data_IF_933648108478
#
_entry.id   IF_933648108478
#
_cell.length_a   1.000
_cell.length_b   1.000
_cell.length_c   1.000
_cell.angle_alpha   90.00
_cell.angle_beta   90.00
_cell.angle_gamma   90.00
#
_symmetry.space_group_name_H-M   'P 1'
#
loop_
_entity.id
_entity.type
_entity.pdbx_description
1 polymer ?
#
# COMPACT_ATOMS: atom_id res chain seq x y z
N UNK A 1 -5.13 -11.72 -2.76
CA UNK A 1 -6.08 -10.48 -2.58
C UNK A 1 -5.90 -8.93 -2.81
N UNK A 2 -4.61 -8.48 -2.71
CA UNK A 2 -4.37 -7.34 -2.91
C UNK A 2 -4.94 -6.60 -4.24
N UNK A 3 -4.71 -7.29 -5.60
CA UNK A 3 -5.78 -6.88 -6.72
C UNK A 3 -7.41 -6.44 -6.20
N UNK A 4 -7.69 -7.20 -5.90
CA UNK A 4 -8.82 -6.83 -5.60
C UNK A 4 -9.71 -5.63 -4.99
N UNK A 5 -8.74 -5.05 -3.79
CA UNK A 5 -8.93 -3.87 -3.21
C UNK A 5 -8.83 -2.58 -4.61
N UNK A 6 -7.63 -3.35 -4.92
CA UNK A 6 -7.25 -1.85 -5.80
C UNK A 6 -8.25 -1.63 -6.99
N UNK A 7 -8.69 -3.23 -7.38
CA UNK A 7 -9.86 -3.20 -8.66
C UNK A 7 -11.31 -2.35 -8.19
N UNK A 8 -11.54 -2.13 -6.77
CA UNK A 8 -12.72 -1.64 -6.09
C UNK A 8 -12.47 -0.71 -5.73
N UNK A 9 -11.27 0.53 -5.40
CA UNK A 9 -10.56 1.42 -5.47
C UNK A 9 -10.70 2.23 -6.49
N UNK A 10 -10.50 1.49 -7.60
CA UNK A 10 -10.51 2.11 -9.18
C UNK A 10 -12.31 2.71 -9.01
N UNK A 11 -12.82 1.66 -9.07
CA UNK A 11 -14.35 2.10 -9.51
C UNK A 11 -15.15 3.03 -8.30
N UNK A 12 -14.41 3.08 -7.26
CA UNK A 12 -14.90 4.27 -5.90
C UNK A 12 -14.17 5.87 -6.43
N UNK A 13 -13.82 5.60 -7.50
CA UNK A 13 -12.64 7.05 -8.19
C UNK A 13 -11.52 7.28 -6.41
N UNK A 14 -11.42 6.04 -6.10
CA UNK A 14 -9.66 6.83 -5.16
C UNK A 14 -8.91 6.67 -5.74
N UNK A 15 -8.04 8.20 -5.83
CA UNK A 15 -6.75 8.10 -6.33
C UNK A 15 -5.64 7.47 -5.45
N UNK A 16 -5.67 7.76 -3.98
CA UNK A 16 -4.95 7.05 -3.14
C UNK A 16 -5.28 5.77 -2.34
N UNK A 17 -4.31 4.59 -2.18
CA UNK A 17 -4.61 3.48 -1.20
C UNK A 17 -2.95 3.52 -0.36
N UNK A 18 -3.78 3.44 0.51
CA UNK A 18 -2.34 3.04 1.51
C UNK A 18 -2.57 1.41 2.04
N UNK A 19 -1.25 1.39 2.41
CA UNK A 19 -0.84 -0.42 3.11
C UNK A 19 0.00 -0.07 4.29
N UNK A 20 -0.12 -1.11 5.55
CA UNK A 20 0.28 -1.28 5.81
C UNK A 20 1.41 -2.68 5.69
N UNK A 21 2.43 -3.00 5.76
CA UNK A 21 3.26 -4.05 5.63
C UNK A 21 3.85 -3.88 6.31
N UNK A 22 4.42 -4.68 7.65
CA UNK A 22 5.75 -5.54 8.53
C UNK A 22 6.82 -6.11 7.53
N UNK A 23 6.10 -6.93 6.36
CA UNK A 23 7.37 -8.35 5.89
C UNK A 23 7.01 -8.04 4.81
N UNK A 24 6.09 -7.60 4.05
CA UNK A 24 6.10 -7.57 2.40
C UNK A 24 6.00 -6.86 1.58
N UNK A 25 7.27 -5.63 1.68
CA UNK A 25 7.39 -4.62 1.44
C UNK A 25 7.55 -5.17 0.00
N UNK A 26 8.54 -6.25 -0.09
CA UNK A 26 9.09 -6.40 -2.03
C UNK A 26 8.02 -6.76 -2.77
N UNK A 27 7.42 -7.74 -2.08
CA UNK A 27 5.86 -8.28 -3.24
C UNK A 27 4.75 -6.63 -3.36
N UNK A 28 4.93 -5.82 -2.24
CA UNK A 28 3.92 -4.35 -3.05
C UNK A 28 5.04 -3.77 -3.76
N UNK A 29 6.38 -3.34 -4.07
CA UNK A 29 6.56 -2.95 -4.79
C UNK A 29 6.90 -3.11 -6.56
N UNK A 30 6.85 -4.45 -6.12
CA UNK A 30 6.31 -4.85 -7.70
C UNK A 30 5.22 -4.62 -8.55
N UNK A 31 4.09 -4.79 -7.29
CA UNK A 31 2.44 -4.43 -7.89
C UNK A 31 2.47 -2.40 -8.13
N UNK A 32 3.55 -2.15 -7.70
CA UNK A 32 3.86 -0.75 -8.28
C UNK A 32 3.62 0.32 -7.00
N UNK A 33 3.41 -0.30 -5.80
CA UNK A 33 3.29 0.47 -4.53
C UNK A 33 4.63 1.21 -4.26
N UNK A 34 5.03 2.16 -3.37
CA UNK A 34 6.06 2.99 -3.06
C UNK A 34 5.45 3.38 -1.66
N UNK A 35 6.90 2.87 -0.67
CA UNK A 35 7.09 3.65 0.50
C UNK A 35 6.85 4.75 0.67
N UNK A 36 6.03 4.99 1.80
CA UNK A 36 6.01 6.22 2.25
C UNK A 36 6.23 6.66 3.55
N UNK A 37 6.57 5.85 4.26
CA UNK A 37 6.78 5.88 6.01
C UNK A 37 7.37 4.61 6.12
N UNK A 38 8.33 4.99 7.23
CA UNK A 38 9.05 3.80 8.39
C UNK A 38 8.52 4.21 9.19
N UNK A 39 8.01 3.73 10.00
CA UNK A 39 7.75 3.70 11.69
C UNK A 39 7.75 3.14 12.65
N UNK A 40 8.17 3.16 14.01
CA UNK A 40 7.93 2.09 14.76
C UNK A 40 6.71 2.69 15.47
N UNK A 41 5.94 2.00 15.63
CA UNK A 41 4.28 1.38 15.95
C UNK A 41 4.49 -0.03 16.98
N UNK A 42 3.77 0.37 18.36
CA UNK A 42 4.12 -0.43 19.11
C UNK A 42 5.07 -1.49 19.85
N UNK A 43 6.31 -0.61 19.31
CA UNK A 43 7.63 -1.45 18.84
C UNK A 43 7.62 -2.92 18.08
N UNK A 44 7.39 -2.18 17.57
CA UNK A 44 7.02 -3.25 15.82
C UNK A 44 7.51 -1.93 15.01
N UNK A 45 8.62 -2.95 14.03
CA UNK A 45 8.84 -1.54 12.32
C UNK A 45 7.82 -1.82 11.86
N UNK A 46 7.40 -1.01 11.11
CA UNK A 46 6.13 -0.81 9.98
C UNK A 46 6.53 -0.13 9.14
N UNK A 47 5.92 -0.79 7.68
CA UNK A 47 6.20 0.19 6.16
C UNK A 47 4.80 0.85 5.97
N UNK A 48 4.48 2.20 5.84
CA UNK A 48 3.36 2.12 5.29
C UNK A 48 4.02 2.57 3.36
N UNK A 49 3.28 1.97 2.83
CA UNK A 49 2.87 2.60 1.38
C UNK A 49 1.83 2.68 0.65
N UNK A 50 2.15 3.42 -0.01
CA UNK A 50 1.29 3.50 -1.09
C UNK A 50 0.73 3.29 -2.45
N UNK A 51 -0.45 3.36 -3.05
CA UNK A 51 -0.26 3.11 -4.75
C UNK A 51 -1.51 4.09 -5.10
N UNK A 52 -0.53 5.12 -6.06
CA UNK A 52 -1.69 5.87 -6.94
C UNK A 52 -2.17 5.09 -8.13
N UNK A 53 -3.49 5.86 -7.66
CA UNK A 53 -4.49 5.05 -9.07
C UNK A 53 -4.49 6.01 -9.71
N UNK A 54 -4.08 6.36 -11.20
CA UNK A 54 -3.96 6.91 -12.08
C UNK A 54 -6.07 7.09 -12.62
N UNK A 55 -6.86 8.23 -12.41
CA UNK A 55 -7.43 8.38 -13.08
C UNK A 55 -7.98 8.00 -14.28
#
# INVERSE_FOLDING_TARGET
MANRAADEARQLAVEHLYLYTPDQQHLYARLGWSVVERCQYRAQDVVIMELRLAA
#
